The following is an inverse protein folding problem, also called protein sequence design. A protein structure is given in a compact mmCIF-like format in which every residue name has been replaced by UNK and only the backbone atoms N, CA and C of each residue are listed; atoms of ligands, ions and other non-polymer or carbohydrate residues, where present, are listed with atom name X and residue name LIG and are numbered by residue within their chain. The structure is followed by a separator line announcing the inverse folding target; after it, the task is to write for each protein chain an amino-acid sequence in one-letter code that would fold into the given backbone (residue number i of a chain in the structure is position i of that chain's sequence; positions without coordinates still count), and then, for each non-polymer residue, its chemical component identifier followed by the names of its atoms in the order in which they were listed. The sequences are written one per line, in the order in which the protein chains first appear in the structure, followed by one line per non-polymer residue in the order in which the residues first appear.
data_IF_947031131065
#
_entry.id   IF_947031131065
#
_cell.length_a   1.000
_cell.length_b   1.000
_cell.length_c   1.000
_cell.angle_alpha   90.00
_cell.angle_beta   90.00
_cell.angle_gamma   90.00
#
_symmetry.space_group_name_H-M   'P 1'
#
loop_
_entity.id
_entity.type
_entity.pdbx_description
1 polymer ?
#
# COMPACT_ATOMS: atom_id res chain seq x y z
N UNK A 1 -1.62 -16.59 8.25
CA UNK A 1 -1.11 -16.89 6.98
C UNK A 1 -0.54 -17.92 6.23
N UNK A 2 -1.18 -18.72 5.50
CA UNK A 2 -0.71 -19.97 4.80
C UNK A 2 0.65 -19.23 4.03
N UNK A 3 1.96 -19.79 4.37
CA UNK A 3 3.13 -19.10 4.20
C UNK A 3 3.57 -20.13 2.25
N UNK A 4 2.58 -21.70 2.60
CA UNK A 4 3.08 -22.65 1.09
C UNK A 4 2.42 -21.51 0.35
N UNK A 5 0.97 -21.69 0.40
CA UNK A 5 0.29 -21.75 -0.84
C UNK A 5 0.71 -19.93 -1.13
N UNK A 6 1.46 -19.04 -0.60
CA UNK A 6 1.46 -17.44 -0.80
C UNK A 6 3.17 -17.89 -1.80
N UNK A 7 3.95 -18.55 -0.70
CA UNK A 7 5.28 -18.81 -1.37
C UNK A 7 5.12 -19.15 -3.22
N UNK A 8 3.63 -20.25 -3.44
CA UNK A 8 3.80 -20.82 -4.35
C UNK A 8 3.14 -19.95 -5.93
N UNK A 9 2.29 -18.68 -4.93
CA UNK A 9 1.90 -17.73 -5.41
C UNK A 9 2.87 -17.17 -6.05
N UNK A 10 3.67 -16.41 -4.87
CA UNK A 10 4.83 -15.72 -5.62
C UNK A 10 5.24 -15.76 -6.72
N UNK A 11 5.95 -17.16 -6.38
CA UNK A 11 7.28 -17.77 -7.51
C UNK A 11 6.27 -17.79 -8.45
N UNK A 12 4.69 -18.22 -8.82
CA UNK A 12 4.78 -18.56 -9.98
C UNK A 12 4.27 -16.35 -10.89
N UNK A 13 3.79 -15.86 -10.02
CA UNK A 13 3.91 -14.15 -10.31
C UNK A 13 5.47 -13.86 -10.96
N UNK A 14 6.07 -14.28 -10.56
CA UNK A 14 7.61 -13.63 -10.52
C UNK A 14 8.36 -14.36 -11.68
N UNK A 15 7.88 -15.91 -12.13
CA UNK A 15 8.01 -16.56 -13.44
C UNK A 15 7.41 -16.52 -14.53
N UNK A 16 6.25 -15.53 -14.41
CA UNK A 16 5.34 -14.64 -15.62
C UNK A 16 6.21 -13.23 -15.77
N UNK A 17 7.15 -12.45 -14.63
CA UNK A 17 7.14 -11.62 -15.17
C UNK A 17 6.10 -10.64 -14.24
N UNK A 18 5.10 -11.14 -13.23
CA UNK A 18 4.71 -10.31 -12.48
C UNK A 18 5.25 -10.07 -11.04
N UNK A 19 4.23 -8.33 -10.24
CA UNK A 19 4.96 -8.79 -9.03
C UNK A 19 3.66 -9.32 -8.28
N UNK A 20 3.62 -9.59 -7.07
CA UNK A 20 2.87 -10.10 -6.31
C UNK A 20 2.53 -9.21 -4.64
N UNK A 21 1.08 -8.50 -4.51
CA UNK A 21 0.57 -7.66 -3.68
C UNK A 21 -0.16 -8.49 -2.95
N UNK A 22 0.02 -8.53 -1.60
CA UNK A 22 -0.61 -8.94 -0.51
C UNK A 22 -2.17 -8.03 0.06
N UNK A 23 -2.92 -8.10 -0.13
CA UNK A 23 -3.83 -7.12 -0.28
C UNK A 23 -4.78 -7.00 0.97
N UNK A 24 -5.39 -5.82 1.10
CA UNK A 24 -6.10 -5.81 2.69
C UNK A 24 -6.77 -6.47 3.32
N UNK A 25 -6.45 -7.90 3.30
CA UNK A 25 -6.63 -8.75 4.37
C UNK A 25 -5.61 -8.72 4.85
N UNK A 26 -4.61 -8.55 4.86
CA UNK A 26 -3.82 -8.20 5.65
C UNK A 26 -4.68 -7.33 7.51
N UNK A 27 -4.92 -6.45 6.59
CA UNK A 27 -5.75 -5.74 8.04
C UNK A 27 -6.77 -6.22 8.92
N UNK A 28 -6.54 -7.51 8.74
CA UNK A 28 -7.29 -8.22 9.66
C UNK A 28 -6.47 -9.47 10.35
N UNK A 29 -5.00 -9.05 10.63
CA UNK A 29 -4.21 -10.05 11.09
C UNK A 29 -3.57 -9.05 12.49
N UNK A 30 -3.62 -9.80 13.67
CA UNK A 30 -3.50 -9.17 14.70
C UNK A 30 -1.80 -8.66 15.21
N UNK A 31 -1.48 -9.43 14.42
CA UNK A 31 0.09 -9.10 14.39
C UNK A 31 1.09 -8.36 13.13
N UNK A 32 0.69 -7.33 13.06
CA UNK A 32 1.12 -7.01 11.57
C UNK A 32 2.94 -7.00 11.37
N UNK A 33 2.84 -6.51 12.56
CA UNK A 33 4.67 -6.80 12.41
C UNK A 33 5.29 -8.13 11.72
N UNK A 34 4.66 -8.94 12.65
CA UNK A 34 4.91 -10.46 12.16
C UNK A 34 4.41 -10.72 10.63
N UNK A 35 3.22 -10.13 10.23
CA UNK A 35 3.15 -10.36 9.24
C UNK A 35 3.63 -9.60 8.08
N UNK A 36 4.50 -8.57 8.31
CA UNK A 36 5.18 -7.80 7.29
C UNK A 36 6.47 -9.22 7.05
N UNK A 37 7.09 -9.46 8.22
CA UNK A 37 8.31 -10.36 8.07
C UNK A 37 7.61 -11.52 6.90
N UNK A 38 6.73 -12.07 7.64
CA UNK A 38 6.29 -13.55 6.75
C UNK A 38 5.91 -13.18 5.05
N UNK A 39 5.77 -11.81 5.16
CA UNK A 39 5.72 -11.64 3.27
C UNK A 39 6.58 -11.32 3.23
N UNK A 40 7.26 -10.91 3.29
CA UNK A 40 9.27 -10.64 2.84
C UNK A 40 9.58 -12.24 2.50
N UNK A 41 9.24 -13.38 3.05
CA UNK A 41 9.96 -14.54 3.31
C UNK A 41 9.13 -15.42 2.11
N UNK A 42 7.72 -15.11 2.34
CA UNK A 42 7.12 -15.45 0.96
C UNK A 42 7.26 -14.83 -0.36
N UNK A 43 7.71 -13.99 -0.67
CA UNK A 43 8.81 -13.39 -1.88
C UNK A 43 7.51 -12.07 -2.30
N UNK A 44 6.38 -11.56 -1.41
CA UNK A 44 5.55 -10.60 -1.58
C UNK A 44 5.84 -8.81 -2.14
N UNK A 45 5.43 -8.49 -3.24
CA UNK A 45 6.55 -7.52 -3.34
C UNK A 45 6.24 -6.06 -2.97
N UNK A 46 4.54 -6.26 -2.56
CA UNK A 46 4.04 -5.22 -1.66
C UNK A 46 2.97 -6.08 -0.73
N UNK A 47 2.77 -4.93 0.25
CA UNK A 47 1.53 -5.04 0.82
C UNK A 47 0.95 -3.73 1.14
N UNK A 48 -0.83 -4.04 0.26
CA UNK A 48 -1.71 -3.39 0.39
C UNK A 48 -2.52 -3.07 1.56
N UNK A 49 -2.47 -2.12 2.25
CA UNK A 49 -3.02 -1.59 3.91
C UNK A 49 -4.20 -0.56 3.55
N UNK A 50 -5.27 -0.69 4.19
CA UNK A 50 -6.24 -0.04 4.23
C UNK A 50 -6.02 1.08 5.04
N UNK A 51 -5.26 1.21 6.16
CA UNK A 51 -5.22 1.95 7.08
C UNK A 51 -4.58 3.34 6.95
N UNK A 52 -4.85 3.65 5.75
CA UNK A 52 -3.97 5.44 5.56
C UNK A 52 -4.13 6.28 5.79
N UNK A 53 -5.64 6.46 6.07
CA UNK A 53 -6.32 7.64 6.42
C UNK A 53 -6.77 7.13 7.92
N UNK A 54 -6.55 6.36 8.80
CA UNK A 54 -7.11 6.27 10.34
C UNK A 54 -6.08 5.67 11.07
N UNK A 55 -4.62 5.13 10.98
CA UNK A 55 -3.63 4.49 11.43
C UNK A 55 -2.02 4.99 11.21
N UNK A 56 -2.09 6.02 11.33
CA UNK A 56 -0.66 6.44 10.56
C UNK A 56 0.60 6.03 11.13
N UNK A 57 1.19 5.96 12.43
CA UNK A 57 1.47 5.47 13.57
C UNK A 57 1.56 4.08 13.27
N UNK A 58 0.66 3.22 12.77
CA UNK A 58 1.23 1.83 12.32
C UNK A 58 1.73 1.43 11.36
N UNK A 59 1.32 2.73 10.25
CA UNK A 59 1.70 2.78 9.20
C UNK A 59 3.48 2.72 9.05
N UNK A 60 3.98 4.07 9.65
CA UNK A 60 5.25 4.44 9.91
C UNK A 60 6.28 3.10 10.65
N UNK A 61 5.20 2.44 11.45
CA UNK A 61 5.90 1.41 12.12
C UNK A 61 5.80 0.31 11.20
N UNK A 62 4.85 -0.12 9.89
CA UNK A 62 5.31 -0.77 9.20
C UNK A 62 6.31 -0.70 8.16
N UNK A 63 6.20 0.54 7.74
CA UNK A 63 7.24 1.15 6.64
C UNK A 63 8.60 1.16 7.43
N UNK A 64 8.76 1.08 8.36
CA UNK A 64 9.95 1.10 9.31
C UNK A 64 10.59 -0.30 9.50
N UNK A 65 9.79 -1.28 9.73
CA UNK A 65 9.81 -2.52 9.85
C UNK A 65 10.26 -3.16 8.71
N UNK A 66 9.67 -2.92 7.64
CA UNK A 66 9.85 -3.38 5.97
C UNK A 66 11.21 -3.24 5.75
N UNK A 67 11.89 -4.52 5.00
CA UNK A 67 13.35 -4.10 4.43
C UNK A 67 13.26 -4.51 3.05
N UNK A 68 12.63 -5.70 2.63
CA UNK A 68 12.71 -5.88 0.91
C UNK A 68 11.37 -5.36 0.69
N UNK A 69 10.07 -5.67 1.52
CA UNK A 69 8.78 -5.17 0.77
C UNK A 69 8.28 -4.04 1.00
N UNK A 70 7.77 -3.09 -0.07
CA UNK A 70 7.10 -1.95 -0.21
C UNK A 70 5.59 -2.22 0.62
N UNK A 71 5.10 -1.05 1.65
CA UNK A 71 4.47 -1.02 1.99
C UNK A 71 3.17 0.08 0.95
N UNK A 72 2.50 -0.46 0.57
CA UNK A 72 1.33 0.27 -0.23
C UNK A 72 0.40 0.84 0.71
N UNK A 73 0.11 2.23 1.27
CA UNK A 73 -0.99 2.48 1.69
C UNK A 73 -1.97 3.28 0.85
N UNK A 74 -3.37 2.51 1.70
CA UNK A 74 -5.02 2.67 0.82
C UNK A 74 -5.52 3.04 2.15
N UNK A 75 -6.65 2.96 1.53
CA UNK A 75 -7.89 3.80 2.80
C UNK A 75 -8.18 5.19 2.63
N UNK A 76 -8.99 6.02 2.30
CA UNK A 76 -9.06 7.57 2.57
C UNK A 76 -7.70 8.30 2.03
N UNK A 77 -7.24 7.96 1.28
CA UNK A 77 -6.24 8.59 0.53
C UNK A 77 -6.94 9.55 -0.74
N UNK A 78 -6.64 11.31 -0.17
CA UNK A 78 -7.56 12.30 -0.95
C UNK A 78 -6.68 13.13 -1.68
N UNK A 79 -6.66 14.16 -2.39
CA UNK A 79 -5.69 15.35 -2.42
C UNK A 79 -5.41 16.06 -1.30
N UNK A 80 -6.52 16.03 -0.23
CA UNK A 80 -6.09 17.21 0.63
C UNK A 80 -5.20 16.15 2.11
N UNK A 81 -5.07 15.29 1.60
CA UNK A 81 -4.11 14.32 2.86
C UNK A 81 -2.77 13.85 2.21
N UNK A 82 -2.55 13.54 0.80
CA UNK A 82 -2.03 12.93 0.32
C UNK A 82 -0.75 13.06 0.60
N UNK A 83 -0.23 14.38 0.59
CA UNK A 83 1.48 14.88 1.03
C UNK A 83 1.48 14.44 1.99
N UNK A 84 0.77 13.77 3.16
CA UNK A 84 1.31 13.46 4.85
C UNK A 84 2.13 12.24 3.94
N UNK A 85 1.27 11.57 2.74
CA UNK A 85 2.31 10.25 3.01
C UNK A 85 3.37 10.13 1.75
N UNK A 86 3.50 11.25 1.34
CA UNK A 86 4.92 11.47 0.63
C UNK A 86 5.81 11.78 1.36
N UNK A 87 5.78 12.74 2.13
CA UNK A 87 5.97 14.00 3.49
C UNK A 87 7.02 12.57 4.19
N UNK A 88 6.29 11.44 4.82
CA UNK A 88 6.94 9.79 5.61
C UNK A 88 7.33 8.86 4.41
N UNK A 89 7.79 9.67 3.03
CA UNK A 89 8.48 8.24 2.23
C UNK A 89 7.64 7.52 1.36
N UNK A 90 6.20 7.59 1.37
CA UNK A 90 5.67 6.46 0.68
C UNK A 90 5.51 7.19 -0.95
N UNK A 91 6.32 6.07 -1.61
CA UNK A 91 6.68 6.28 -3.12
C UNK A 91 5.40 6.05 -3.78
N UNK A 92 4.51 5.28 -3.29
CA UNK A 92 2.96 4.92 -4.11
C UNK A 92 1.69 4.89 -2.78
N UNK A 93 0.55 5.71 -3.55
CA UNK A 93 -0.52 5.19 -2.60
C UNK A 93 -1.66 4.58 -3.48
N UNK A 94 -2.77 4.07 -2.84
CA UNK A 94 -3.19 3.22 -3.34
C UNK A 94 -5.04 3.97 -3.34
N UNK A 95 -5.58 5.13 -4.14
CA UNK A 95 -6.54 5.26 -3.66
C UNK A 95 -8.21 5.35 -5.05
N UNK A 96 -9.31 5.37 -4.92
CA UNK A 96 -10.54 5.21 -5.69
C UNK A 96 -10.57 6.38 -6.60
N UNK A 97 -10.13 7.30 -5.83
CA UNK A 97 -10.63 8.77 -6.48
C UNK A 97 -11.83 9.36 -6.75
N UNK A 98 -12.38 8.61 -5.96
CA UNK A 98 -13.84 8.73 -6.41
C UNK A 98 -14.59 9.93 -5.58
N UNK A 99 -15.17 11.06 -6.54
CA UNK A 99 -15.91 12.01 -5.42
C UNK A 99 -17.30 11.81 -4.95
N UNK A 100 -17.91 12.56 -4.69
CA UNK A 100 -19.43 13.00 -3.69
C UNK A 100 -20.43 12.14 -4.15
N UNK A 101 -20.23 11.73 -6.13
CA UNK A 101 -21.57 11.00 -6.57
C UNK A 101 -21.02 9.35 -6.53
N UNK A 102 -19.98 9.25 -6.04
CA UNK A 102 -19.60 7.39 -6.21
C UNK A 102 -18.39 7.38 -7.24
N UNK A 103 -18.78 8.47 -8.16
CA UNK A 103 -18.01 8.41 -9.49
C UNK A 103 -16.44 8.62 -9.66
N UNK A 104 -15.99 8.10 -10.55
CA UNK A 104 -14.03 8.32 -10.50
C UNK A 104 -14.24 10.13 -11.03
N UNK A 105 -13.46 10.55 -10.08
CA UNK A 105 -13.25 12.05 -10.02
C UNK A 105 -11.92 12.17 -10.63
N UNK A 106 -12.13 12.70 -11.54
CA UNK A 106 -10.39 12.73 -12.79
C UNK A 106 -9.80 14.27 -12.09
N UNK A 107 -10.11 15.43 -11.87
CA UNK A 107 -9.23 16.24 -11.04
C UNK A 107 -8.76 16.05 -9.88
N UNK A 108 -9.73 15.14 -9.03
CA UNK A 108 -8.99 14.91 -7.97
C UNK A 108 -7.76 13.82 -8.36
N UNK A 109 -7.79 13.03 -8.98
CA UNK A 109 -6.88 12.20 -9.64
C UNK A 109 -5.59 12.63 -10.13
N UNK A 110 -5.37 13.52 -10.72
CA UNK A 110 -4.47 14.80 -11.52
C UNK A 110 -3.89 15.33 -10.19
N UNK A 111 -4.41 15.65 -8.88
CA UNK A 111 -3.99 16.18 -8.12
C UNK A 111 -3.32 15.70 -7.09
N UNK A 112 -3.51 14.18 -6.85
CA UNK A 112 -2.83 13.35 -6.28
C UNK A 112 -1.47 12.80 -7.40
N UNK A 113 -1.34 12.70 -8.21
CA UNK A 113 -0.26 12.00 -9.07
C UNK A 113 0.54 13.53 -9.12
N UNK A 114 -0.35 14.73 -9.24
CA UNK A 114 1.42 15.71 -9.24
C UNK A 114 1.76 15.91 -7.88
N UNK A 115 1.27 15.57 -6.81
CA UNK A 115 1.78 15.70 -5.63
C UNK A 115 2.92 14.19 -5.41
N UNK A 116 2.68 12.60 -6.26
CA UNK A 116 3.35 12.07 -5.72
C UNK A 116 4.60 12.26 -6.58
N UNK A 117 4.58 13.29 -7.96
CA UNK A 117 5.70 13.02 -8.10
C UNK A 117 6.73 14.32 -7.78
N UNK A 118 6.19 14.77 -6.59
CA UNK A 118 6.96 15.95 -6.08
C UNK A 118 6.57 16.97 -6.94
N UNK A 119 5.26 17.20 -7.73
CA UNK A 119 5.12 19.04 -8.23
C UNK A 119 4.51 19.35 -6.87
N UNK A 120 4.87 20.71 -6.53
CA UNK A 120 3.91 21.57 -5.71
C UNK A 120 2.72 21.94 -6.75
N UNK A 121 1.82 22.12 -5.94
CA UNK A 121 0.44 22.06 -5.78
C UNK A 121 0.25 23.62 -6.09
#
# INVERSE_FOLDING_TARGET
LDKEFCMQACELAHSLGLEAVFHRAFDEIATPLNAVSEAEECGFDRILTGWGNTNLETLKMLKWHANAIDILPGGGIRPINVQHYRDLGFLEVHTSARGAGGQLDIDQLKQMVEVMKGVPL
#
